data_IF_966061711508
#
_entry.id   IF_966061711508
#
_cell.length_a   1.000
_cell.length_b   1.000
_cell.length_c   1.000
_cell.angle_alpha   90.00
_cell.angle_beta   90.00
_cell.angle_gamma   90.00
#
_symmetry.space_group_name_H-M   'P 1'
#
loop_
_entity.id
_entity.type
_entity.pdbx_description
1 polymer ?
#
# COMPACT_ATOMS: atom_id res chain seq x y z
N UNK A 1 40.16 -26.23 -11.97
CA UNK A 1 40.42 -25.65 -10.52
C UNK A 1 41.57 -24.46 -10.00
N UNK A 2 40.86 -23.30 -10.51
CA UNK A 2 41.54 -22.27 -9.73
C UNK A 2 41.59 -21.97 -8.53
N UNK A 3 42.32 -22.24 -7.41
CA UNK A 3 42.46 -21.97 -5.74
C UNK A 3 42.09 -20.68 -5.83
N UNK A 4 42.24 -19.75 -6.58
CA UNK A 4 42.28 -18.39 -6.36
C UNK A 4 41.02 -17.59 -7.20
N UNK A 5 40.34 -18.59 -7.73
CA UNK A 5 38.79 -17.79 -8.29
C UNK A 5 37.78 -17.34 -7.32
N UNK A 6 37.77 -16.08 -7.57
CA UNK A 6 36.27 -15.58 -7.24
C UNK A 6 35.38 -16.30 -6.86
N UNK A 7 35.09 -17.18 -6.23
CA UNK A 7 33.00 -17.27 -5.95
C UNK A 7 32.41 -17.06 -5.24
N UNK A 8 32.93 -15.79 -5.01
CA UNK A 8 31.46 -14.90 -4.34
C UNK A 8 30.14 -15.14 -4.86
N UNK A 9 30.08 -14.89 -6.02
CA UNK A 9 28.93 -15.23 -6.68
C UNK A 9 27.94 -16.13 -6.97
N UNK A 10 28.59 -17.43 -5.71
CA UNK A 10 27.53 -18.88 -6.32
C UNK A 10 26.32 -18.69 -5.57
N UNK A 11 26.02 -18.16 -4.47
CA UNK A 11 24.89 -18.41 -3.59
C UNK A 11 25.38 -19.03 -2.70
N UNK A 12 26.07 -19.90 -2.44
CA UNK A 12 27.30 -20.78 -1.54
C UNK A 12 26.34 -20.08 0.10
N UNK A 13 25.66 -21.54 0.89
CA UNK A 13 25.25 -21.45 2.10
C UNK A 13 23.66 -21.56 2.19
N UNK A 14 22.66 -20.79 3.13
CA UNK A 14 21.42 -21.79 3.20
C UNK A 14 20.98 -20.48 2.82
N UNK A 15 20.02 -21.02 1.86
CA UNK A 15 18.61 -19.87 1.26
C UNK A 15 17.52 -20.03 2.05
N UNK A 16 16.93 -19.15 1.87
CA UNK A 16 15.06 -19.51 2.17
C UNK A 16 14.37 -18.49 1.49
N UNK A 17 13.42 -19.13 0.79
CA UNK A 17 12.59 -18.24 0.08
C UNK A 17 11.21 -18.29 0.17
N UNK A 18 9.99 -17.43 0.19
CA UNK A 18 8.91 -17.25 0.35
C UNK A 18 8.39 -17.33 -0.94
N UNK A 19 7.34 -17.98 -1.40
CA UNK A 19 6.40 -17.98 -2.39
C UNK A 19 5.00 -17.90 -2.41
N UNK A 20 3.86 -17.70 -2.92
CA UNK A 20 2.67 -17.90 -2.65
C UNK A 20 1.93 -18.15 -4.54
N UNK A 21 1.49 -19.63 -4.29
CA UNK A 21 1.09 -20.43 -5.69
C UNK A 21 -0.85 -19.94 -5.33
N UNK A 22 -1.55 -19.56 -6.12
CA UNK A 22 -2.74 -18.49 -6.43
C UNK A 22 -2.89 -19.50 -7.45
N UNK A 23 -4.24 -20.08 -6.97
CA UNK A 23 -5.07 -20.50 -8.14
C UNK A 23 -6.26 -19.67 -8.89
N UNK A 24 -6.28 -20.10 -10.22
CA UNK A 24 -6.85 -18.93 -10.96
C UNK A 24 -8.07 -19.53 -11.76
N UNK A 25 -9.16 -19.59 -11.17
CA UNK A 25 -10.20 -20.01 -11.86
C UNK A 25 -10.94 -19.53 -13.36
N UNK A 26 -11.23 -20.30 -14.29
CA UNK A 26 -10.84 -19.56 -15.71
C UNK A 26 -11.15 -18.31 -15.52
N UNK A 27 -9.92 -17.86 -16.46
CA UNK A 27 -9.51 -16.16 -16.92
C UNK A 27 -8.95 -15.57 -16.13
N UNK A 28 -7.34 -14.87 -16.68
CA UNK A 28 -6.47 -14.04 -15.24
C UNK A 28 -7.28 -13.25 -14.45
N UNK A 29 -7.46 -13.07 -13.22
CA UNK A 29 -7.56 -11.98 -12.64
C UNK A 29 -7.03 -11.02 -11.99
N UNK A 30 -5.91 -10.30 -13.16
CA UNK A 30 -4.95 -9.52 -12.58
C UNK A 30 -4.77 -8.42 -11.24
N UNK A 31 -6.72 -8.61 -10.89
CA UNK A 31 -6.87 -7.66 -9.79
C UNK A 31 -6.55 -7.99 -8.74
N UNK A 32 -6.92 -9.49 -8.53
CA UNK A 32 -6.70 -10.31 -7.51
C UNK A 32 -5.31 -10.97 -7.06
N UNK A 33 -4.29 -10.91 -8.21
CA UNK A 33 -2.94 -11.43 -8.30
C UNK A 33 -2.46 -10.52 -8.17
N UNK A 34 -2.21 -8.96 -8.52
CA UNK A 34 -1.53 -7.89 -7.38
C UNK A 34 -2.19 -7.58 -6.44
N UNK A 35 -2.84 -8.25 -5.51
CA UNK A 35 -3.67 -7.81 -4.44
C UNK A 35 -2.95 -9.10 -3.36
N UNK A 36 -2.77 -10.50 -4.15
CA UNK A 36 -2.50 -11.52 -3.12
C UNK A 36 -0.66 -11.07 -2.88
N UNK A 37 0.05 -10.34 -4.27
CA UNK A 37 1.58 -10.27 -4.38
C UNK A 37 1.45 -9.09 -3.41
N UNK A 38 0.55 -8.15 -2.88
CA UNK A 38 1.00 -7.21 -1.76
C UNK A 38 0.88 -7.72 -0.46
N UNK A 39 -0.08 -9.18 -0.26
CA UNK A 39 -0.03 -9.26 1.24
C UNK A 39 1.10 -9.96 1.43
N UNK A 40 1.89 -10.84 0.20
CA UNK A 40 3.12 -11.68 1.02
C UNK A 40 4.21 -10.63 1.14
N UNK A 41 3.77 -9.33 0.56
CA UNK A 41 5.82 -8.24 1.21
C UNK A 41 4.95 -7.98 2.21
N UNK A 42 3.33 -7.50 2.59
CA UNK A 42 3.18 -6.66 3.66
C UNK A 42 2.35 -6.88 4.49
N UNK A 43 3.61 -8.12 5.38
CA UNK A 43 2.66 -9.49 6.31
C UNK A 43 2.64 -8.69 7.72
N UNK A 44 0.84 -8.90 8.10
CA UNK A 44 0.80 -8.82 9.44
C UNK A 44 2.31 -9.07 10.37
N UNK A 45 1.86 -8.36 11.23
CA UNK A 45 2.88 -8.22 12.38
C UNK A 45 1.91 -8.23 13.92
N UNK A 46 1.84 -8.74 14.73
CA UNK A 46 1.14 -8.99 16.18
C UNK A 46 1.95 -8.20 17.30
N UNK A 47 1.75 -7.05 17.41
CA UNK A 47 1.96 -6.20 18.52
C UNK A 47 1.03 -6.66 19.70
N UNK A 48 2.15 -7.08 21.07
CA UNK A 48 1.43 -7.38 22.26
C UNK A 48 1.53 -5.85 22.82
N UNK A 49 0.36 -5.21 23.51
CA UNK A 49 -0.26 -4.39 24.49
C UNK A 49 -0.61 -4.82 25.77
N UNK A 50 0.08 -4.00 26.78
CA UNK A 50 -0.71 -3.83 28.23
C UNK A 50 -1.69 -3.23 28.15
N UNK A 51 -2.71 -3.68 29.19
CA UNK A 51 -3.79 -2.96 29.48
C UNK A 51 -3.36 -1.43 30.34
N UNK A 52 -3.24 -0.58 29.68
CA UNK A 52 -2.48 0.93 30.36
C UNK A 52 -3.82 1.74 30.03
N UNK A 53 -3.73 2.93 31.18
CA UNK A 53 -4.54 4.27 30.64
C UNK A 53 -4.06 4.97 29.15
N UNK A 54 -4.93 5.46 29.04
CA UNK A 54 -5.04 6.45 27.48
C UNK A 54 -5.45 7.87 27.66
N UNK A 55 -4.71 9.14 27.34
CA UNK A 55 -5.34 10.28 27.16
C UNK A 55 -6.13 10.15 25.74
N UNK A 56 -5.96 9.56 25.51
CA UNK A 56 -6.28 9.32 23.58
C UNK A 56 -7.66 8.17 23.64
N UNK A 57 -9.19 8.11 23.35
CA UNK A 57 -9.88 7.24 23.19
C UNK A 57 -9.72 5.83 22.89
N UNK A 58 -10.31 5.14 24.02
CA UNK A 58 -9.80 3.47 23.39
C UNK A 58 -9.96 3.27 22.06
N UNK A 59 -9.18 2.56 21.33
CA UNK A 59 -9.68 2.28 20.25
C UNK A 59 -10.02 0.76 20.33
N UNK A 60 -11.30 0.78 19.20
CA UNK A 60 -12.16 -0.28 19.19
C UNK A 60 -11.35 -1.45 18.68
N UNK A 61 -12.29 -2.73 19.20
CA UNK A 61 -11.60 -3.90 18.58
C UNK A 61 -11.37 -4.39 17.70
N UNK A 62 -11.81 -3.77 16.85
CA UNK A 62 -11.39 -3.65 15.11
C UNK A 62 -11.48 -1.74 14.49
N UNK A 63 -10.96 -1.77 13.91
CA UNK A 63 -10.50 -0.72 13.06
C UNK A 63 -9.98 -0.65 11.75
N UNK A 64 -10.24 0.03 11.15
CA UNK A 64 -10.22 0.20 9.51
C UNK A 64 -9.83 1.36 9.48
N UNK A 65 -8.46 1.60 9.13
CA UNK A 65 -7.95 2.66 8.91
C UNK A 65 -8.10 3.58 7.64
N UNK A 66 -7.99 2.56 6.30
CA UNK A 66 -8.00 3.30 5.15
C UNK A 66 -8.83 2.00 4.24
N UNK A 67 -10.16 2.47 3.26
CA UNK A 67 -10.76 1.52 2.60
C UNK A 67 -10.54 2.75 1.32
N UNK A 68 -10.41 1.62 0.15
CA UNK A 68 -9.94 2.24 -1.18
C UNK A 68 -10.91 0.88 -2.41
N UNK A 69 -11.73 1.81 -2.85
CA UNK A 69 -12.22 1.01 -3.86
C UNK A 69 -12.58 1.76 -5.03
N UNK A 70 -12.63 0.60 -6.09
CA UNK A 70 -13.30 -0.37 -6.72
C UNK A 70 -11.88 -1.06 -6.36
N UNK A 71 -11.84 -2.38 -6.22
CA UNK A 71 -10.88 -3.60 -5.37
C UNK A 71 -9.26 -3.40 -6.66
N UNK A 72 -9.71 -2.65 -7.85
CA UNK A 72 -8.29 -2.32 -8.69
C UNK A 72 -7.60 -1.65 -8.76
N UNK A 73 -8.13 -0.52 -7.92
CA UNK A 73 -7.18 0.31 -7.19
C UNK A 73 -6.72 0.06 -5.78
N UNK A 74 -5.13 0.25 -6.04
CA UNK A 74 -4.79 -0.40 -4.94
C UNK A 74 -3.92 1.11 -3.85
N UNK A 75 -4.05 1.45 -2.68
CA UNK A 75 -3.31 2.07 -1.93
C UNK A 75 -1.36 1.28 -1.47
N UNK A 76 -0.84 2.01 -2.30
CA UNK A 76 0.66 1.60 -2.18
C UNK A 76 1.67 2.44 -0.83
N UNK A 77 1.27 3.81 -0.63
CA UNK A 77 1.78 4.56 0.64
C UNK A 77 0.96 5.06 1.36
N UNK A 78 0.96 5.30 2.45
CA UNK A 78 0.25 6.04 3.51
C UNK A 78 1.53 6.54 4.37
N UNK A 79 2.22 7.77 4.44
CA UNK A 79 3.27 8.44 4.95
C UNK A 79 2.84 9.84 4.84
N UNK A 80 4.03 10.35 6.36
CA UNK A 80 3.50 12.00 6.56
C UNK A 80 4.27 12.84 5.12
N UNK A 81 3.41 13.90 5.15
CA UNK A 81 4.46 14.69 3.86
C UNK A 81 5.56 15.05 5.17
N UNK A 82 6.44 15.24 4.07
CA UNK A 82 7.79 15.96 3.92
C UNK A 82 8.00 17.28 5.13
N UNK A 83 6.99 18.22 4.64
CA UNK A 83 7.11 19.68 5.38
C UNK A 83 6.13 19.23 6.77
N UNK A 84 5.51 18.06 6.88
CA UNK A 84 4.75 17.91 8.35
C UNK A 84 3.49 18.01 8.52
N UNK A 85 2.72 18.76 7.10
CA UNK A 85 1.56 18.74 7.43
C UNK A 85 1.03 18.24 6.56
N UNK A 86 -0.15 17.19 6.88
CA UNK A 86 -0.98 16.48 6.40
C UNK A 86 -0.12 14.80 6.16
N UNK A 87 -0.95 14.51 5.00
CA UNK A 87 -0.15 13.12 4.56
C UNK A 87 -0.24 12.68 3.28
N UNK A 88 0.84 11.87 2.11
CA UNK A 88 0.71 11.52 1.34
C UNK A 88 0.16 10.31 1.21
N UNK A 89 -1.00 10.40 0.11
CA UNK A 89 -1.75 9.02 -0.13
C UNK A 89 -0.90 8.38 -1.43
N UNK A 90 -0.51 7.28 -1.84
CA UNK A 90 -0.73 6.57 -3.13
C UNK A 90 -1.40 5.43 -3.50
N UNK A 91 -1.91 5.80 -4.53
CA UNK A 91 -2.86 4.39 -5.39
C UNK A 91 -2.35 4.54 -6.68
N UNK A 92 -2.91 2.84 -7.14
CA UNK A 92 -2.54 2.67 -8.41
C UNK A 92 -3.60 2.01 -9.12
N UNK A 93 -4.06 1.83 -10.10
CA UNK A 93 -4.76 0.99 -10.80
C UNK A 93 -3.82 -0.20 -11.41
N UNK A 94 -4.52 -1.27 -11.10
CA UNK A 94 -3.93 -2.95 -11.27
C UNK A 94 -4.39 -3.91 -12.45
N UNK A 95 -5.82 -3.48 -12.96
CA UNK A 95 -6.00 -4.35 -14.14
C UNK A 95 -5.93 -4.02 -15.26
N UNK A 96 -5.45 -2.58 -15.32
CA UNK A 96 -6.14 -2.24 -16.91
C UNK A 96 -7.15 -0.98 -17.51
N UNK A 97 -7.77 -1.30 -15.95
CA UNK A 97 -9.17 -1.01 -16.53
C UNK A 97 -9.62 0.23 -16.07
N UNK A 98 -9.34 1.75 -16.69
CA UNK A 98 -10.12 3.11 -16.21
C UNK A 98 -10.81 3.07 -15.29
N UNK A 99 -11.10 4.01 -14.13
CA UNK A 99 -11.83 3.58 -13.36
C UNK A 99 -12.58 4.77 -12.54
N UNK A 100 -13.51 4.97 -11.91
CA UNK A 100 -13.64 5.96 -10.90
C UNK A 100 -13.61 5.26 -9.53
N UNK A 101 -12.44 6.29 -8.55
CA UNK A 101 -12.24 5.47 -7.03
C UNK A 101 -12.68 6.61 -6.20
N UNK A 102 -12.37 5.67 -5.12
CA UNK A 102 -12.80 6.35 -3.60
C UNK A 102 -12.37 5.63 -2.67
N UNK A 103 -11.33 6.55 -1.88
CA UNK A 103 -10.57 6.49 -0.79
C UNK A 103 -11.00 7.13 0.28
N UNK A 104 -12.03 6.30 1.52
CA UNK A 104 -12.11 6.34 2.67
C UNK A 104 -10.90 6.22 3.85
N UNK A 105 -10.99 7.27 4.67
CA UNK A 105 -9.86 7.22 5.73
C UNK A 105 -9.91 7.24 6.56
N UNK A 106 -10.91 6.63 8.13
CA UNK A 106 -10.75 6.79 9.16
C UNK A 106 -9.48 7.25 10.42
N UNK A 107 -8.66 6.88 9.87
CA UNK A 107 -7.51 7.02 10.06
C UNK A 107 -6.89 8.68 9.42
N UNK A 108 -7.31 8.93 8.71
CA UNK A 108 -6.97 10.65 8.24
C UNK A 108 -8.10 11.63 8.02
N UNK A 109 -8.94 11.01 8.84
CA UNK A 109 -10.63 12.00 8.84
C UNK A 109 -11.28 12.64 7.49
N UNK A 110 -10.25 11.84 6.33
CA UNK A 110 -11.19 12.08 4.88
C UNK A 110 -11.17 10.99 4.16
N UNK A 111 -12.23 11.83 3.15
CA UNK A 111 -13.01 11.09 2.17
C UNK A 111 -12.91 11.46 0.57
N UNK A 112 -12.70 11.04 -0.27
CA UNK A 112 -11.88 11.87 -1.41
C UNK A 112 -12.45 10.86 -2.36
N UNK A 113 -13.18 11.22 -3.69
CA UNK A 113 -13.58 10.41 -5.02
C UNK A 113 -12.25 10.87 -6.25
N UNK A 114 -12.05 10.12 -6.95
CA UNK A 114 -11.03 10.61 -8.12
C UNK A 114 -11.79 9.34 -9.67
N UNK A 115 -11.13 10.06 -10.78
CA UNK A 115 -11.18 9.41 -11.73
C UNK A 115 -9.38 9.15 -11.82
N UNK A 116 -8.99 7.36 -12.59
CA UNK A 116 -7.81 6.70 -12.47
C UNK A 116 -7.79 6.25 -13.69
N UNK A 117 -6.90 6.09 -14.50
CA UNK A 117 -6.55 5.46 -15.91
C UNK A 117 -6.11 3.78 -15.85
N UNK A 118 -6.00 3.72 -16.84
CA UNK A 118 -5.68 2.36 -17.09
C UNK A 118 -3.72 2.12 -16.78
N UNK A 119 -3.68 1.67 -15.60
CA UNK A 119 -2.67 1.56 -14.58
C UNK A 119 -1.82 2.93 -14.93
N UNK A 120 -2.75 3.97 -14.26
CA UNK A 120 -2.06 5.40 -13.47
C UNK A 120 -1.75 5.11 -12.20
N UNK A 121 -0.70 6.12 -12.05
CA UNK A 121 -0.81 5.78 -10.66
C UNK A 121 -1.10 7.41 -10.39
N UNK A 122 -1.47 7.65 -8.71
CA UNK A 122 -1.94 9.36 -8.29
C UNK A 122 -1.73 9.46 -7.23
N UNK A 123 -1.01 10.65 -6.91
CA UNK A 123 -0.59 10.63 -5.06
C UNK A 123 -1.62 11.99 -5.07
N UNK A 124 -1.71 12.09 -3.72
CA UNK A 124 -2.94 13.12 -2.56
C UNK A 124 -1.98 13.32 -1.46
N UNK A 125 -1.96 14.83 -1.65
CA UNK A 125 -1.77 15.25 -0.07
C UNK A 125 -3.03 15.60 0.58
N UNK A 126 -3.12 14.95 1.72
CA UNK A 126 -4.78 14.75 2.62
C UNK A 126 -4.28 15.50 3.74
N UNK A 127 -4.93 17.23 3.53
CA UNK A 127 -4.37 18.13 4.85
C UNK A 127 -5.84 17.61 5.88
N UNK A 128 -5.54 18.84 6.68
CA UNK A 128 -7.26 19.20 7.39
C UNK A 128 -8.27 20.13 6.46
N UNK A 129 -7.24 20.82 5.75
CA UNK A 129 -8.02 21.76 4.65
C UNK A 129 -8.86 21.24 3.64
N UNK A 130 -7.81 20.51 3.06
CA UNK A 130 -8.73 18.95 1.81
C UNK A 130 -7.73 18.16 1.61
N UNK A 131 -7.65 17.41 0.65
CA UNK A 131 -7.08 16.58 -0.43
C UNK A 131 -7.11 17.06 -1.74
N UNK A 132 -5.38 17.25 -2.05
CA UNK A 132 -5.56 17.96 -3.15
C UNK A 132 -4.20 16.55 -4.11
N UNK A 133 -4.56 16.85 -5.07
CA UNK A 133 -3.05 15.80 -6.13
C UNK A 133 -2.18 16.55 -6.20
N UNK A 134 -0.83 15.72 -5.80
CA UNK A 134 0.08 16.18 -5.98
C UNK A 134 1.06 15.21 -7.14
N UNK A 135 2.29 15.67 -7.48
CA UNK A 135 3.39 14.70 -8.51
C UNK A 135 4.04 13.81 -7.43
N UNK A 136 4.89 13.45 -8.29
CA UNK A 136 6.04 12.23 -7.44
C UNK A 136 7.30 12.90 -6.53
N UNK A 137 7.05 14.90 -6.93
CA UNK A 137 7.83 15.76 -5.64
C UNK A 137 6.40 16.22 -4.97
N UNK A 138 5.85 16.46 -3.67
CA UNK A 138 4.74 16.51 -2.88
C UNK A 138 4.51 17.90 -3.30
N UNK A 139 5.33 18.87 -3.91
CA UNK A 139 5.38 20.31 -4.10
C UNK A 139 4.31 20.54 -5.36
N UNK A 140 3.08 20.91 -4.42
CA UNK A 140 1.79 21.15 -5.43
C UNK A 140 2.87 22.52 -7.07
N UNK A 141 2.29 22.02 -8.30
CA UNK A 141 2.76 22.95 -9.15
C UNK A 141 1.81 23.84 -9.13
#
# INVERSE_FOLDING_TARGET
FDPNENLEYIDQGIQRFRYRIVAIESGLDVTRLAREGATICARLFAHLESAHESQAPALERTFEGMAVEPDNVIATVVKKSEDGDGWIVRVYESSGIATNAIVRSSLLGAQWEFAIGAYELRTFHVTREGVSKVDLTEIAQ
#
